data_IF_046773272324
#
_entry.id   IF_046773272324
#
_cell.length_a   1.000
_cell.length_b   1.000
_cell.length_c   1.000
_cell.angle_alpha   90.00
_cell.angle_beta   90.00
_cell.angle_gamma   90.00
#
_symmetry.space_group_name_H-M   'P 1'
#
loop_
_entity.id
_entity.type
_entity.pdbx_description
1 polymer ?
#
# COMPACT_ATOMS: atom_id res chain seq x y z
N UNK A 1 48.09 46.33 10.69
CA UNK A 1 47.70 45.15 10.61
C UNK A 1 46.36 44.68 9.73
N UNK A 2 46.34 43.61 9.05
CA UNK A 2 44.74 43.08 8.64
C UNK A 2 44.49 42.35 9.27
N UNK A 3 43.18 42.59 10.11
CA UNK A 3 42.37 41.38 10.62
C UNK A 3 42.23 40.56 9.38
N UNK A 4 42.73 39.04 9.39
CA UNK A 4 41.51 38.25 8.38
C UNK A 4 40.76 37.69 9.02
N UNK A 5 39.10 37.94 8.96
CA UNK A 5 38.26 37.84 9.17
C UNK A 5 37.92 36.11 8.48
N UNK A 6 37.96 35.55 8.94
CA UNK A 6 37.65 33.67 8.80
C UNK A 6 36.18 33.93 8.88
N UNK A 7 35.17 33.52 7.83
CA UNK A 7 34.08 33.62 7.69
C UNK A 7 33.63 31.81 7.66
N UNK A 8 33.59 31.23 9.00
CA UNK A 8 33.76 29.60 9.02
C UNK A 8 31.59 29.57 8.17
N UNK A 9 31.69 29.42 7.23
CA UNK A 9 30.73 28.79 6.44
C UNK A 9 30.27 27.67 7.22
N UNK A 10 29.90 27.50 8.27
CA UNK A 10 29.05 26.22 8.68
C UNK A 10 28.00 25.88 7.71
N UNK A 11 28.65 24.74 6.94
CA UNK A 11 27.62 23.72 6.23
C UNK A 11 26.91 22.77 7.10
N UNK A 12 25.73 23.32 7.66
CA UNK A 12 24.49 22.96 8.11
C UNK A 12 23.74 21.48 6.62
N UNK A 13 24.85 20.48 6.87
CA UNK A 13 24.74 19.07 6.19
C UNK A 13 23.00 18.78 6.98
N UNK A 14 21.78 19.22 6.34
CA UNK A 14 20.57 18.93 7.07
C UNK A 14 20.70 17.07 5.83
N UNK A 15 20.94 16.34 7.05
CA UNK A 15 20.15 14.99 6.16
C UNK A 15 18.97 15.16 6.79
N UNK A 16 18.42 14.85 5.39
CA UNK A 16 16.84 14.38 5.84
C UNK A 16 16.53 13.29 6.27
N UNK A 17 16.37 13.20 7.72
CA UNK A 17 15.52 12.11 8.20
C UNK A 17 14.38 11.56 6.91
N UNK A 18 14.15 10.72 6.12
CA UNK A 18 13.85 9.87 5.36
C UNK A 18 12.75 8.91 6.96
N UNK A 19 11.46 10.05 7.43
CA UNK A 19 10.71 8.75 8.50
C UNK A 19 9.86 8.59 7.51
N UNK A 20 10.23 7.14 7.55
CA UNK A 20 9.06 6.21 6.44
C UNK A 20 7.78 6.67 7.46
N UNK A 21 6.70 7.25 7.12
CA UNK A 21 5.61 7.26 7.05
C UNK A 21 5.17 5.80 7.41
N UNK A 22 4.68 5.51 8.63
CA UNK A 22 3.81 3.72 8.83
C UNK A 22 2.53 3.92 7.49
N UNK A 23 2.31 2.96 7.64
CA UNK A 23 1.29 3.18 6.25
C UNK A 23 1.65 1.59 5.05
N UNK A 24 0.68 1.83 4.27
CA UNK A 24 0.78 0.92 3.12
C UNK A 24 0.64 1.33 1.75
N UNK A 25 1.78 0.91 0.50
CA UNK A 25 1.26 1.49 -1.01
C UNK A 25 1.72 0.63 -2.04
N UNK A 26 1.20 1.19 -3.09
CA UNK A 26 1.39 0.18 -4.67
C UNK A 26 3.01 0.33 -4.92
N UNK A 27 3.40 -0.74 -4.96
CA UNK A 27 4.90 -1.02 -5.63
C UNK A 27 4.38 -0.55 -6.67
N UNK A 28 3.35 -1.68 -7.67
CA UNK A 28 2.57 -1.89 -8.73
C UNK A 28 1.45 -1.97 -8.76
N UNK A 29 0.37 -1.52 -9.60
CA UNK A 29 0.56 -0.51 -10.44
C UNK A 29 0.70 1.32 -9.46
N UNK A 30 1.16 2.12 -10.11
CA UNK A 30 1.00 3.40 -9.57
C UNK A 30 -0.43 3.86 -9.75
N UNK A 31 -0.69 4.74 -9.34
CA UNK A 31 -2.01 5.44 -9.38
C UNK A 31 -1.73 6.48 -10.95
N UNK A 32 -2.97 6.31 -11.43
CA UNK A 32 -2.67 6.69 -13.28
C UNK A 32 -2.33 5.28 -14.03
N UNK A 33 -1.99 4.54 -13.36
CA UNK A 33 -1.42 3.42 -14.53
C UNK A 33 -2.42 2.86 -15.42
N UNK A 34 -1.65 2.69 -16.84
CA UNK A 34 -2.46 1.65 -17.73
C UNK A 34 -2.11 0.18 -17.73
N UNK A 35 -2.89 -0.28 -17.69
CA UNK A 35 -2.34 -2.38 -17.35
C UNK A 35 -2.99 -2.94 -18.13
N UNK A 36 -2.50 -4.21 -18.38
CA UNK A 36 -3.53 -5.29 -19.24
C UNK A 36 -4.62 -5.86 -18.25
N UNK A 37 -5.55 -6.68 -18.74
CA UNK A 37 -5.99 -7.34 -17.95
C UNK A 37 -5.70 -8.33 -17.05
N UNK A 38 -4.60 -8.83 -17.06
CA UNK A 38 -4.13 -9.65 -16.12
C UNK A 38 -2.25 -9.08 -15.87
N UNK A 39 -2.47 -8.52 -14.37
CA UNK A 39 -1.34 -7.96 -13.94
C UNK A 39 -0.63 -8.01 -12.55
N UNK A 40 0.58 -8.28 -12.34
CA UNK A 40 0.88 -7.94 -11.55
C UNK A 40 0.68 -6.68 -10.36
N UNK A 41 0.12 -7.33 -9.54
CA UNK A 41 0.21 -6.34 -8.25
C UNK A 41 1.47 -6.26 -7.06
N UNK A 42 2.00 -5.45 -6.80
CA UNK A 42 3.13 -5.58 -5.94
C UNK A 42 2.81 -3.92 -4.83
N UNK A 43 2.77 -4.78 -3.39
CA UNK A 43 2.43 -3.96 -2.18
C UNK A 43 3.49 -3.78 -1.47
N UNK A 44 3.67 -2.59 -0.70
CA UNK A 44 4.29 -2.47 0.61
C UNK A 44 3.65 -2.20 2.09
N UNK A 45 4.46 -2.36 2.79
CA UNK A 45 4.14 -2.16 4.54
C UNK A 45 4.77 -1.56 5.06
N UNK A 46 4.99 -0.72 6.13
CA UNK A 46 5.57 0.40 7.02
C UNK A 46 5.10 0.58 8.46
N UNK A 47 5.73 -0.33 9.25
CA UNK A 47 4.87 0.26 11.05
C UNK A 47 3.89 -1.19 11.20
N UNK A 48 3.83 -2.06 10.52
CA UNK A 48 3.28 -3.77 10.78
C UNK A 48 4.02 -4.70 9.89
N UNK A 49 3.67 -5.97 10.40
CA UNK A 49 4.79 -6.99 9.47
C UNK A 49 3.36 -7.56 9.05
N UNK A 50 4.08 -7.97 8.35
CA UNK A 50 2.71 -9.32 6.59
C UNK A 50 3.15 -10.20 7.86
N UNK A 51 1.67 -11.15 7.75
CA UNK A 51 1.58 -12.70 8.29
C UNK A 51 0.53 -12.98 8.13
N UNK A 52 0.77 -14.29 7.89
CA UNK A 52 -0.48 -15.20 7.48
C UNK A 52 -2.27 -14.98 8.17
N UNK A 53 -3.04 -15.01 7.54
CA UNK A 53 -4.64 -14.72 8.13
C UNK A 53 -4.58 -15.29 9.93
N UNK A 54 -5.14 -15.12 10.62
CA UNK A 54 -4.90 -15.56 11.62
C UNK A 54 -4.44 -15.99 12.71
N UNK A 55 -3.55 -15.06 12.53
CA UNK A 55 -2.34 -14.67 13.36
C UNK A 55 -2.23 -13.58 13.96
N UNK A 56 -2.59 -13.93 15.72
CA UNK A 56 -3.10 -12.69 16.30
C UNK A 56 -1.53 -12.19 17.02
N UNK A 57 -0.65 -12.22 16.16
CA UNK A 57 0.13 -11.33 17.25
C UNK A 57 0.32 -9.85 17.03
N UNK A 58 -0.20 -9.22 17.78
CA UNK A 58 -0.03 -8.01 17.63
C UNK A 58 1.23 -7.40 16.65
N UNK A 59 0.64 -6.24 15.96
CA UNK A 59 1.77 -5.42 15.03
C UNK A 59 1.95 -6.35 13.79
N UNK A 60 0.97 -7.39 13.43
CA UNK A 60 0.88 -8.42 12.34
C UNK A 60 -0.40 -7.83 11.41
N UNK A 61 -0.29 -8.04 10.19
CA UNK A 61 -1.21 -8.05 9.48
C UNK A 61 -1.09 -8.97 7.94
N UNK A 62 -2.15 -8.77 7.18
CA UNK A 62 -2.30 -9.28 5.95
C UNK A 62 -3.29 -8.31 4.97
N UNK A 63 -2.73 -8.20 3.29
CA UNK A 63 -3.12 -7.07 2.79
C UNK A 63 -4.85 -7.61 2.17
N UNK A 64 -5.40 -7.17 2.29
CA UNK A 64 -6.51 -6.95 1.45
C UNK A 64 -6.76 -5.65 -0.11
N UNK A 65 -7.09 -6.68 -1.41
CA UNK A 65 -7.37 -5.24 -2.17
C UNK A 65 -8.45 -5.31 -2.26
N UNK A 66 -9.63 -3.80 -2.63
CA UNK A 66 -10.40 -3.83 -2.32
C UNK A 66 -10.81 -3.02 -3.97
N UNK A 67 -11.93 -3.55 -5.02
CA UNK A 67 -12.18 -3.07 -6.19
C UNK A 67 -13.72 -2.73 -6.76
N UNK A 68 -13.12 -1.25 -6.72
CA UNK A 68 -14.50 -0.25 -6.65
C UNK A 68 -15.65 -0.66 -5.61
N UNK A 69 -14.59 -0.61 -4.47
CA UNK A 69 -15.66 -1.13 -3.06
C UNK A 69 -15.46 0.35 -1.93
N UNK A 70 -16.17 0.31 -1.36
CA UNK A 70 -16.44 1.36 0.28
C UNK A 70 -15.10 0.95 0.93
N UNK A 71 -14.19 1.87 1.34
CA UNK A 71 -13.18 1.60 2.40
C UNK A 71 -13.95 1.01 3.19
N UNK A 72 -13.57 0.16 4.33
CA UNK A 72 -13.77 -0.39 5.55
C UNK A 72 -13.29 0.28 6.80
N UNK A 73 -13.96 0.41 7.64
CA UNK A 73 -13.78 1.87 8.73
C UNK A 73 -12.30 0.02 9.50
N UNK A 74 -11.68 1.54 10.80
CA UNK A 74 -11.19 1.24 11.06
C UNK A 74 -11.74 -0.43 12.41
N UNK A 75 -11.26 -1.67 12.97
CA UNK A 75 -11.71 -2.09 13.76
C UNK A 75 -13.26 -3.14 13.17
N UNK A 76 -13.67 -2.58 11.91
CA UNK A 76 -14.79 -3.40 11.10
C UNK A 76 -13.94 -4.64 10.10
N UNK A 77 -14.61 -5.65 10.52
CA UNK A 77 -14.77 -7.08 9.82
C UNK A 77 -14.73 -6.42 8.17
N UNK A 78 -13.65 -7.19 7.19
CA UNK A 78 -13.54 -6.53 5.76
C UNK A 78 -14.54 -7.98 5.17
N UNK A 79 -15.24 -7.38 4.09
CA UNK A 79 -15.60 -8.15 4.00
C UNK A 79 -15.36 -9.45 2.58
N UNK A 80 -15.34 -10.37 3.05
CA UNK A 80 -15.15 -11.61 1.50
C UNK A 80 -15.71 -12.01 0.28
N UNK A 81 -15.41 -11.43 -0.67
CA UNK A 81 -16.23 -11.31 -2.10
C UNK A 81 -15.46 -11.12 -3.46
N UNK A 82 -15.84 -10.78 -4.69
CA UNK A 82 -15.60 -10.48 -5.46
C UNK A 82 -14.69 -8.85 -5.51
N UNK A 83 -15.19 -8.31 -4.58
CA UNK A 83 -15.00 -6.79 -4.44
C UNK A 83 -14.15 -6.63 -3.24
N UNK A 84 -13.83 -7.72 -2.48
CA UNK A 84 -12.58 -7.66 -1.12
C UNK A 84 -11.78 -8.72 -1.62
N UNK A 85 -10.53 -8.91 -2.13
CA UNK A 85 -10.34 -9.68 -2.11
C UNK A 85 -8.78 -9.97 -1.57
N UNK A 86 -8.33 -11.19 -0.52
CA UNK A 86 -7.95 -11.54 0.55
C UNK A 86 -7.02 -12.17 0.56
N UNK A 87 -5.61 -11.81 0.84
CA UNK A 87 -4.03 -12.36 0.72
C UNK A 87 -3.58 -12.93 2.09
N UNK A 88 -4.34 -14.32 2.52
CA UNK A 88 -4.25 -14.68 3.32
C UNK A 88 -3.02 -15.14 3.65
N UNK A 89 -2.23 -15.61 2.30
CA UNK A 89 -0.68 -16.05 3.52
C UNK A 89 0.19 -15.11 3.66
N UNK A 90 -0.25 -14.06 3.87
CA UNK A 90 0.72 -12.92 4.08
C UNK A 90 1.78 -12.38 2.36
N UNK A 91 1.29 -12.29 1.45
CA UNK A 91 2.19 -11.89 0.52
C UNK A 91 1.85 -10.68 0.32
N UNK A 92 2.79 -9.65 -0.31
CA UNK A 92 3.21 -8.76 -0.55
C UNK A 92 2.90 -8.68 -2.60
N UNK A 93 2.64 -9.47 -3.14
CA UNK A 93 2.84 -9.62 -4.50
C UNK A 93 2.04 -11.02 -5.37
N UNK A 94 0.59 -10.71 -6.31
CA UNK A 94 -0.03 -11.10 -6.67
C UNK A 94 -0.49 -10.93 -7.71
N UNK A 95 -1.17 -11.95 -8.92
CA UNK A 95 -1.61 -11.67 -10.12
C UNK A 95 -3.49 -11.59 -10.06
N UNK A 96 -3.41 -10.26 -10.52
CA UNK A 96 -4.33 -9.64 -10.52
C UNK A 96 -5.37 -9.54 -12.28
N UNK A 97 -6.46 -10.37 -12.15
CA UNK A 97 -7.14 -10.39 -13.02
C UNK A 97 -8.44 -9.04 -13.31
N UNK A 98 -8.40 -8.08 -13.95
CA UNK A 98 -9.68 -7.50 -14.75
C UNK A 98 -10.18 -7.07 -16.18
N UNK A 99 -11.52 -6.95 -16.17
CA UNK A 99 -11.74 -6.82 -17.27
C UNK A 99 -11.87 -5.57 -17.80
N UNK A 100 -11.15 -5.19 -18.99
CA UNK A 100 -11.03 -3.75 -19.31
C UNK A 100 -11.81 -2.79 -19.00
N UNK A 101 -11.89 -1.57 -18.60
CA UNK A 101 -12.22 -0.20 -17.93
C UNK A 101 -11.30 0.23 -16.73
N UNK A 102 -12.12 1.22 -16.11
CA UNK A 102 -11.13 1.92 -14.94
C UNK A 102 -11.76 1.72 -13.56
N UNK A 103 -10.92 1.39 -12.75
CA UNK A 103 -11.24 0.65 -11.35
C UNK A 103 -10.35 2.01 -10.71
N UNK A 104 -11.68 1.50 -9.35
CA UNK A 104 -10.46 1.97 -8.31
C UNK A 104 -9.83 1.18 -7.39
N UNK A 105 -8.84 0.83 -7.20
CA UNK A 105 -8.49 0.06 -6.29
C UNK A 105 -7.70 0.90 -4.99
N UNK A 106 -8.31 -0.04 -3.74
CA UNK A 106 -7.74 0.11 -2.34
C UNK A 106 -7.13 -1.08 -1.99
N UNK A 107 -6.07 -0.37 -1.59
CA UNK A 107 -5.12 -1.55 -0.79
C UNK A 107 -5.39 -1.19 0.75
N UNK A 108 -5.85 -2.06 1.71
CA UNK A 108 -5.98 -1.93 2.71
C UNK A 108 -5.25 -3.25 3.65
N UNK A 109 -4.23 -3.06 5.01
CA UNK A 109 -4.09 -3.81 5.87
C UNK A 109 -5.27 -4.40 7.17
N UNK A 110 -5.43 -5.31 6.94
CA UNK A 110 -6.28 -6.01 7.93
C UNK A 110 -5.87 -7.33 9.21
N UNK A 111 -5.81 -7.11 10.22
CA UNK A 111 -5.44 -7.62 11.45
C UNK A 111 -5.63 -9.46 11.44
N UNK A 112 -5.44 -10.41 12.01
CA UNK A 112 -5.55 -11.48 11.74
C UNK A 112 -6.64 -11.84 11.74
N UNK A 113 -7.90 -11.32 12.31
CA UNK A 113 -9.36 -11.48 12.36
C UNK A 113 -10.05 -10.81 11.33
N UNK A 114 -9.36 -10.62 10.37
CA UNK A 114 -9.67 -9.66 9.00
C UNK A 114 -10.85 -7.91 9.50
N UNK A 115 -10.13 -7.60 10.45
CA UNK A 115 -10.17 -6.20 11.07
C UNK A 115 -9.34 -5.22 10.48
N UNK A 116 -10.13 -3.97 9.60
CA UNK A 116 -9.32 -2.80 9.15
C UNK A 116 -8.43 -2.65 9.99
N UNK A 117 -7.32 -1.93 9.82
CA UNK A 117 -6.33 -0.95 10.45
C UNK A 117 -6.90 0.05 10.13
N UNK A 118 -7.95 0.52 9.34
CA UNK A 118 -8.41 1.73 8.93
C UNK A 118 -7.55 2.47 8.01
N UNK A 119 -7.53 4.15 8.07
CA UNK A 119 -7.25 4.80 7.32
C UNK A 119 -5.66 4.77 6.97
N UNK A 120 -4.82 5.03 8.26
CA UNK A 120 -3.52 5.15 8.10
C UNK A 120 -2.87 3.87 7.67
N UNK A 121 -3.33 2.71 7.45
CA UNK A 121 -2.74 1.61 6.59
C UNK A 121 -4.04 1.23 5.22
N UNK A 122 -3.98 2.02 4.43
CA UNK A 122 -5.00 2.51 3.07
C UNK A 122 -4.60 3.09 2.27
N UNK A 123 -4.31 3.07 1.16
CA UNK A 123 -4.10 3.43 0.02
C UNK A 123 -4.85 3.05 -0.98
N UNK A 124 -5.57 4.15 -2.01
CA UNK A 124 -6.79 4.41 -2.80
C UNK A 124 -5.82 4.61 -4.53
N UNK A 125 -5.72 3.60 -5.36
CA UNK A 125 -5.11 4.69 -6.89
C UNK A 125 -6.31 4.26 -7.86
N UNK A 126 -6.35 5.07 -8.82
CA UNK A 126 -7.48 4.94 -10.24
C UNK A 126 -6.15 4.15 -10.86
N UNK A 127 -6.62 3.05 -11.48
CA UNK A 127 -5.88 2.57 -13.04
C UNK A 127 -7.40 2.49 -14.49
N UNK A 128 -6.42 2.26 -15.17
CA UNK A 128 -7.30 1.44 -16.61
C UNK A 128 -6.87 0.38 -16.85
N UNK A 129 -7.72 -0.49 -17.21
CA UNK A 129 -7.67 -2.00 -17.36
C UNK A 129 -7.50 -1.94 -18.99
N UNK A 130 -6.32 -2.40 -19.95
CA UNK A 130 -7.08 -2.83 -21.26
C UNK A 130 -6.64 -4.31 -21.33
N UNK A 131 -7.52 -4.32 -22.75
CA UNK A 131 -7.37 -6.21 -23.18
C UNK A 131 -6.15 -6.33 -23.18
N UNK A 132 -5.82 -7.60 -22.81
CA UNK A 132 -4.27 -8.93 -23.18
C UNK A 132 -4.00 -8.01 -24.28
N UNK A 133 -2.83 -8.25 -24.85
CA UNK A 133 -2.23 -9.10 -26.18
C UNK A 133 -2.27 -10.22 -26.69
N UNK A 134 -3.02 -10.24 -28.08
CA UNK A 134 -2.93 -11.45 -28.18
C UNK A 134 -1.61 -11.62 -28.89
#
# INVERSE_FOLDING_TARGET
MKTINYVIAVLVVLMGCHAHAEGVDFIEPKDGATVTSTFTAKFSVDGKKLAKSTTETPGTGHFHLLINANDVPENHTIPRNDQYKHYDKGQSETVVFLPPGKFKLTLQLGDGEHRSYGEKYRKTIEITVVPDKE
#
